data_IF_965817672767
#
_entry.id   IF_965817672767
#
_cell.length_a   1.000
_cell.length_b   1.000
_cell.length_c   1.000
_cell.angle_alpha   90.00
_cell.angle_beta   90.00
_cell.angle_gamma   90.00
#
_symmetry.space_group_name_H-M   'P 1'
#
loop_
_entity.id
_entity.type
_entity.pdbx_description
1 polymer ?
#
# COMPACT_ATOMS: atom_id res chain seq x y z
N UNK A 1 0.22 8.62 -17.63
CA UNK A 1 0.18 9.16 -16.17
C UNK A 1 -1.07 9.28 -15.89
N UNK A 2 -0.83 9.18 -14.13
CA UNK A 2 -2.12 9.30 -13.69
C UNK A 2 -2.29 11.29 -13.12
N UNK A 3 -2.66 11.95 -13.25
CA UNK A 3 -2.64 13.49 -13.19
C UNK A 3 -3.37 13.55 -12.12
N UNK A 4 -3.88 12.88 -11.25
CA UNK A 4 -4.28 13.32 -10.03
C UNK A 4 -4.02 12.51 -8.81
N UNK A 5 -4.98 10.94 -9.22
CA UNK A 5 -4.69 9.92 -7.99
C UNK A 5 -5.31 8.74 -8.20
N UNK A 6 -4.28 7.93 -7.50
CA UNK A 6 -4.55 6.24 -7.82
C UNK A 6 -5.12 5.55 -6.47
N UNK A 7 -5.82 5.41 -6.70
CA UNK A 7 -6.92 4.44 -5.87
C UNK A 7 -7.52 2.94 -5.91
N UNK A 8 -6.83 2.19 -4.87
CA UNK A 8 -7.03 0.52 -5.17
C UNK A 8 -7.73 0.04 -4.37
N UNK A 9 -8.70 -0.47 -4.55
CA UNK A 9 -9.35 -1.33 -3.16
C UNK A 9 -9.11 -2.90 -3.50
N UNK A 10 -8.89 -3.45 -2.58
CA UNK A 10 -8.61 -5.13 -3.44
C UNK A 10 -9.81 -5.60 -2.00
N UNK A 11 -10.70 -6.71 -2.21
CA UNK A 11 -11.53 -7.20 -0.83
C UNK A 11 -10.90 -8.22 -0.49
N UNK A 12 -9.46 -8.87 -1.05
CA UNK A 12 -9.70 -10.42 -0.67
C UNK A 12 -7.87 -10.20 -0.63
N UNK A 13 -7.08 -10.61 -1.24
CA UNK A 13 -5.62 -10.86 -1.48
C UNK A 13 -5.22 -10.37 -2.17
N UNK A 14 -3.96 -9.78 -1.98
CA UNK A 14 -2.80 -8.82 -2.63
C UNK A 14 -1.47 -9.67 -2.28
N UNK A 15 -1.22 -10.10 -3.76
CA UNK A 15 0.21 -10.71 -3.88
C UNK A 15 1.19 -9.81 -5.10
N UNK A 16 2.20 -9.96 -4.51
CA UNK A 16 3.46 -9.33 -5.34
C UNK A 16 4.38 -9.68 -5.21
N UNK A 17 4.75 -10.30 -6.15
CA UNK A 17 6.29 -10.82 -6.36
C UNK A 17 7.02 -9.64 -7.33
N UNK A 18 8.09 -9.66 -6.99
CA UNK A 18 9.17 -8.20 -7.77
C UNK A 18 10.19 -9.17 -7.97
N UNK A 19 10.46 -9.56 -9.60
CA UNK A 19 12.18 -10.40 -9.12
C UNK A 19 13.47 -9.50 -9.07
N UNK A 20 13.12 -8.28 -9.41
CA UNK A 20 14.47 -7.38 -9.51
C UNK A 20 14.64 -6.36 -8.27
N UNK A 21 13.85 -5.08 -8.73
CA UNK A 21 13.84 -4.15 -7.67
C UNK A 21 12.35 -3.55 -7.72
N UNK A 22 11.92 -2.98 -6.29
CA UNK A 22 11.02 -1.95 -6.03
C UNK A 22 11.33 -0.73 -5.09
N UNK A 23 11.17 0.43 -5.97
CA UNK A 23 11.58 1.47 -5.20
C UNK A 23 10.25 2.29 -5.35
N UNK A 24 10.23 3.31 -3.98
CA UNK A 24 8.74 4.46 -4.10
C UNK A 24 9.70 5.22 -3.42
N UNK A 25 9.76 6.34 -4.60
CA UNK A 25 9.66 7.60 -3.88
C UNK A 25 8.61 8.50 -3.38
N UNK A 26 8.16 8.81 -2.58
CA UNK A 26 7.29 9.87 -1.95
C UNK A 26 7.39 10.96 -1.69
N UNK A 27 6.89 12.12 -2.35
CA UNK A 27 7.27 13.52 -2.01
C UNK A 27 6.76 13.85 -0.92
N UNK A 28 5.28 13.67 -0.49
CA UNK A 28 4.18 13.46 0.91
C UNK A 28 4.67 13.03 2.08
N UNK A 29 3.85 12.42 2.60
CA UNK A 29 3.30 11.30 3.54
C UNK A 29 3.12 10.12 3.12
N UNK A 30 4.54 9.13 3.73
CA UNK A 30 3.88 7.64 3.57
C UNK A 30 3.13 7.42 4.93
N UNK A 31 2.05 6.54 4.75
CA UNK A 31 1.29 5.94 5.87
C UNK A 31 1.02 4.59 5.53
N UNK A 32 1.45 3.47 6.77
CA UNK A 32 1.15 2.42 6.71
C UNK A 32 0.51 1.80 7.98
N UNK A 33 -0.79 1.18 7.82
CA UNK A 33 -1.86 0.32 8.85
C UNK A 33 -1.90 -0.93 8.49
N UNK A 34 -1.68 -1.41 9.39
CA UNK A 34 -1.53 -2.66 9.35
C UNK A 34 -2.54 -3.31 10.38
N UNK A 35 -3.74 -4.40 10.72
CA UNK A 35 -4.27 -4.20 11.80
C UNK A 35 -3.73 -5.10 12.60
N UNK A 36 -3.43 -6.82 12.15
CA UNK A 36 -2.76 -7.68 12.28
C UNK A 36 -1.20 -7.51 12.86
N UNK A 37 -0.45 -8.22 11.74
CA UNK A 37 1.19 -8.25 12.10
C UNK A 37 2.02 -7.71 11.05
N UNK A 38 3.09 -7.55 11.46
CA UNK A 38 3.90 -6.97 10.11
C UNK A 38 4.89 -7.31 10.14
N UNK A 39 5.31 -8.15 9.02
CA UNK A 39 6.46 -9.20 8.87
C UNK A 39 7.84 -8.66 8.17
N UNK A 40 8.80 -8.55 8.03
CA UNK A 40 9.78 -7.53 7.65
C UNK A 40 10.85 -8.82 7.68
N UNK A 41 11.35 -9.45 6.30
CA UNK A 41 12.48 -10.34 6.37
C UNK A 41 13.39 -9.61 5.30
N UNK A 42 14.26 -9.54 6.03
CA UNK A 42 15.70 -8.44 5.03
C UNK A 42 17.52 -9.81 4.57
N UNK A 43 17.74 -9.52 3.56
CA UNK A 43 18.68 -10.68 3.60
C UNK A 43 20.20 -10.09 4.07
N UNK A 44 20.21 -8.52 3.77
CA UNK A 44 21.06 -7.85 4.33
C UNK A 44 21.54 -7.03 5.04
N UNK A 45 20.19 -5.79 5.10
CA UNK A 45 20.35 -4.55 6.60
C UNK A 45 19.02 -4.15 5.97
N UNK A 46 18.63 -3.56 7.14
CA UNK A 46 17.63 -2.58 7.52
C UNK A 46 18.18 -1.13 8.47
N UNK A 47 18.02 -0.32 7.15
CA UNK A 47 18.28 0.90 7.01
C UNK A 47 17.48 2.32 7.18
N UNK A 48 17.29 2.99 7.99
CA UNK A 48 16.16 3.71 8.71
C UNK A 48 17.07 5.31 8.85
N UNK A 49 16.94 6.42 7.84
CA UNK A 49 17.48 7.73 8.01
C UNK A 49 15.99 8.92 8.46
N UNK A 50 15.87 9.25 9.46
CA UNK A 50 15.05 10.06 9.58
C UNK A 50 15.56 11.58 10.23
N UNK A 51 14.94 12.46 9.47
CA UNK A 51 15.90 14.21 9.73
C UNK A 51 15.38 14.69 11.22
N UNK A 52 14.06 13.94 11.44
CA UNK A 52 13.81 14.45 13.00
C UNK A 52 13.53 13.18 14.04
N UNK A 53 13.02 12.29 13.66
CA UNK A 53 12.53 11.12 14.87
C UNK A 53 12.13 9.64 14.23
N UNK A 54 12.95 9.03 14.96
CA UNK A 54 12.23 7.64 14.86
C UNK A 54 11.83 7.05 16.27
N UNK A 55 10.32 7.12 16.26
CA UNK A 55 9.80 6.54 17.36
C UNK A 55 9.56 5.11 17.18
N UNK A 56 9.27 4.20 18.25
CA UNK A 56 9.30 3.17 18.02
C UNK A 56 8.40 2.73 19.33
N UNK A 57 6.70 2.47 19.69
CA UNK A 57 6.34 2.36 20.40
C UNK A 57 5.13 1.29 20.34
N UNK A 58 5.96 0.07 21.55
CA UNK A 58 5.37 -1.01 21.75
C UNK A 58 4.76 -1.20 22.78
N UNK A 59 3.19 -1.62 23.05
CA UNK A 59 1.89 -1.91 23.94
C UNK A 59 2.36 -2.43 25.37
N UNK A 60 3.16 -3.70 25.03
CA UNK A 60 3.88 -4.87 25.92
C UNK A 60 5.57 -5.15 26.04
N UNK A 61 5.94 -5.19 25.01
CA UNK A 61 7.81 -5.63 24.49
C UNK A 61 8.27 -4.36 23.31
N UNK A 62 9.33 -4.29 23.79
CA UNK A 62 10.26 -4.49 22.22
C UNK A 62 11.63 -5.47 22.74
N UNK A 63 11.68 -6.25 21.72
CA UNK A 63 13.31 -6.57 21.81
C UNK A 63 14.09 -6.48 20.59
N UNK A 64 14.96 -5.99 21.01
CA UNK A 64 16.43 -6.05 19.96
C UNK A 64 17.55 -7.00 20.65
N UNK A 65 17.60 -7.61 19.24
CA UNK A 65 18.67 -8.94 19.30
C UNK A 65 19.62 -8.98 18.37
N UNK A 66 20.81 -9.13 18.73
CA UNK A 66 22.15 -8.79 17.80
C UNK A 66 23.17 -10.34 18.27
N UNK A 67 23.60 -10.91 16.82
CA UNK A 67 24.45 -12.21 16.93
C UNK A 67 25.83 -11.29 17.55
N UNK A 68 26.34 -10.15 16.99
CA UNK A 68 28.22 -9.92 17.53
C UNK A 68 28.02 -8.77 18.49
N UNK A 69 27.03 -7.82 18.08
CA UNK A 69 27.17 -6.55 19.04
C UNK A 69 25.91 -5.90 18.49
N UNK A 70 25.61 -4.91 19.96
CA UNK A 70 24.68 -4.04 19.96
C UNK A 70 25.12 -2.63 20.20
N UNK A 71 25.01 -1.96 19.54
CA UNK A 71 25.48 -0.78 19.61
C UNK A 71 24.60 0.69 19.74
N UNK A 72 24.26 1.81 20.84
CA UNK A 72 23.62 2.44 21.04
C UNK A 72 24.19 4.26 21.42
N UNK A 73 24.05 4.76 20.27
CA UNK A 73 24.97 6.13 20.51
C UNK A 73 24.29 7.47 20.27
N UNK A 74 24.43 8.49 21.13
CA UNK A 74 24.16 9.96 20.78
C UNK A 74 25.07 10.54 21.48
N UNK A 75 25.69 11.39 20.32
CA UNK A 75 27.01 12.25 20.32
C UNK A 75 28.12 11.99 20.88
N UNK A 76 28.54 12.11 22.30
CA UNK A 76 30.12 11.48 22.46
C UNK A 76 29.71 10.15 23.41
N UNK A 77 28.19 9.68 23.67
CA UNK A 77 28.13 8.84 24.58
C UNK A 77 27.54 8.23 23.86
N UNK A 78 27.97 6.47 24.23
CA UNK A 78 27.46 5.32 24.14
C UNK A 78 26.93 4.31 24.67
N UNK A 79 26.08 3.31 24.25
CA UNK A 79 26.00 1.41 25.01
C UNK A 79 26.75 1.05 23.85
N UNK A 80 27.39 0.00 24.58
CA UNK A 80 27.62 -1.26 23.39
C UNK A 80 27.80 -2.66 23.77
N UNK A 81 26.91 -3.51 23.50
CA UNK A 81 27.14 -4.65 23.71
C UNK A 81 27.73 -5.64 22.97
N UNK A 82 28.56 -6.54 23.38
CA UNK A 82 29.48 -7.10 22.62
C UNK A 82 29.90 -8.44 23.69
N UNK A 83 30.74 -9.48 22.89
CA UNK A 83 31.42 -10.86 23.66
C UNK A 83 31.93 -10.46 24.79
N UNK A 84 32.78 -9.16 24.96
CA UNK A 84 33.35 -8.82 26.41
C UNK A 84 32.75 -8.45 27.11
N UNK A 85 31.17 -7.91 26.79
CA UNK A 85 30.00 -7.07 27.96
C UNK A 85 29.77 -5.89 27.79
N UNK A 86 29.18 -5.45 28.62
CA UNK A 86 28.38 -4.40 28.42
C UNK A 86 29.22 -2.70 28.29
N UNK A 87 29.36 -2.72 27.73
CA UNK A 87 30.54 -1.00 27.32
C UNK A 87 29.73 0.30 27.71
N UNK A 88 29.43 1.09 28.60
CA UNK A 88 28.78 2.79 28.84
C UNK A 88 30.36 3.55 29.01
N UNK A 89 29.88 4.71 27.70
CA UNK A 89 31.02 5.91 28.19
C UNK A 89 29.78 7.03 27.40
N UNK A 90 30.29 8.04 28.49
CA UNK A 90 30.01 9.16 28.47
C UNK A 90 30.19 10.55 29.48
N UNK A 91 30.00 11.56 28.85
CA UNK A 91 30.72 12.57 30.12
C UNK A 91 30.11 12.66 31.94
N UNK A 92 28.97 12.11 32.08
CA UNK A 92 28.36 11.96 33.10
C UNK A 92 27.25 10.72 33.41
N UNK A 93 27.12 9.36 33.97
CA UNK A 93 26.87 8.55 33.51
C UNK A 93 25.77 8.32 35.25
N UNK A 94 24.66 8.81 34.95
CA UNK A 94 23.57 9.28 36.27
C UNK A 94 22.53 7.77 36.52
N UNK A 95 22.77 6.69 37.69
CA UNK A 95 22.04 5.50 38.34
C UNK A 95 21.53 5.70 39.06
N UNK A 96 19.76 5.36 38.35
CA UNK A 96 18.76 5.51 39.72
C UNK A 96 18.55 7.26 40.21
N UNK A 97 19.19 7.86 39.68
CA UNK A 97 19.24 9.47 39.86
C UNK A 97 18.92 10.26 38.85
N UNK A 98 17.89 11.26 38.89
CA UNK A 98 17.44 12.33 37.88
C UNK A 98 16.80 11.38 36.61
N UNK A 99 16.11 13.05 35.67
CA UNK A 99 16.11 13.05 34.59
C UNK A 99 14.31 12.68 34.76
N UNK A 100 14.30 12.77 33.25
CA UNK A 100 12.36 12.34 32.89
C UNK A 100 12.96 11.85 31.24
N UNK A 101 11.84 10.73 30.94
CA UNK A 101 12.25 10.13 29.93
C UNK A 101 11.67 11.18 28.85
N UNK A 102 12.29 10.69 27.34
CA UNK A 102 11.57 11.25 26.61
C UNK A 102 10.35 11.45 26.12
N UNK A 103 9.34 12.05 25.26
CA UNK A 103 7.75 11.91 24.29
C UNK A 103 8.15 11.91 22.79
N UNK A 104 8.00 10.73 22.72
CA UNK A 104 7.62 10.81 20.80
C UNK A 104 6.31 11.30 20.66
N UNK A 105 6.18 11.68 18.88
CA UNK A 105 5.04 12.57 18.56
C UNK A 105 3.88 11.08 18.49
N UNK A 106 4.56 10.13 18.44
CA UNK A 106 3.38 8.84 18.30
C UNK A 106 3.07 8.65 16.68
N UNK A 107 1.72 7.89 16.70
CA UNK A 107 1.33 7.70 15.65
C UNK A 107 0.75 8.83 15.33
N UNK A 108 0.43 9.72 13.81
CA UNK A 108 -0.28 10.45 13.50
C UNK A 108 -0.49 10.24 11.44
N UNK A 109 -0.13 9.22 11.11
CA UNK A 109 -0.22 8.75 9.62
C UNK A 109 -2.04 9.06 9.03
N UNK A 110 -2.01 8.77 8.09
CA UNK A 110 -3.88 8.69 7.07
C UNK A 110 -4.19 7.23 6.64
N UNK A 111 -4.88 6.74 6.54
CA UNK A 111 -5.63 6.12 5.87
C UNK A 111 -6.34 5.69 4.79
N UNK A 112 -5.67 5.02 3.69
CA UNK A 112 -5.88 4.95 2.56
C UNK A 112 -7.57 5.31 2.08
N UNK A 113 -7.68 6.31 1.48
CA UNK A 113 -9.25 6.49 0.64
C UNK A 113 -9.98 5.37 0.13
N UNK A 114 -11.43 5.00 -0.11
CA UNK A 114 -12.38 3.94 -0.99
C UNK A 114 -12.22 4.76 -2.28
N UNK A 115 -12.06 4.25 -2.99
CA UNK A 115 -12.54 4.40 -4.51
C UNK A 115 -13.82 4.69 -4.61
N UNK A 116 -13.86 5.77 -5.76
CA UNK A 116 -15.57 6.20 -5.60
C UNK A 116 -16.44 5.19 -6.35
N UNK A 117 -17.66 5.65 -6.49
CA UNK A 117 -18.22 4.94 -7.00
C UNK A 117 -18.25 4.95 -8.91
N UNK A 118 -18.13 4.63 -9.62
CA UNK A 118 -18.03 4.73 -10.88
C UNK A 118 -19.39 4.49 -11.47
N UNK A 119 -19.92 5.08 -11.94
CA UNK A 119 -21.73 5.25 -12.54
C UNK A 119 -21.23 4.02 -13.54
N UNK A 120 -21.98 2.84 -13.86
CA UNK A 120 -22.04 1.75 -14.62
C UNK A 120 -22.76 2.63 -15.16
N UNK A 121 -22.35 3.40 -16.67
CA UNK A 121 -23.52 3.80 -17.66
C UNK A 121 -24.25 2.96 -17.81
N UNK A 122 -25.47 3.15 -18.00
CA UNK A 122 -26.71 1.85 -18.43
C UNK A 122 -25.82 1.49 -19.79
N UNK A 123 -25.87 0.10 -20.38
CA UNK A 123 -25.84 -0.21 -20.98
C UNK A 123 -26.30 0.52 -22.62
N UNK A 124 -25.50 0.63 -23.25
CA UNK A 124 -26.62 1.79 -24.75
C UNK A 124 -27.86 1.07 -24.43
N UNK A 125 -28.64 1.63 -24.60
CA UNK A 125 -30.18 1.49 -24.95
C UNK A 125 -30.12 0.47 -26.70
N UNK A 126 -29.94 -0.96 -26.59
CA UNK A 126 -29.90 -1.41 -27.75
C UNK A 126 -31.26 -0.91 -28.40
N UNK A 127 -31.21 -0.07 -29.78
CA UNK A 127 -32.45 0.20 -30.66
C UNK A 127 -33.51 -0.88 -30.73
N UNK A 128 -34.86 -0.55 -30.40
CA UNK A 128 -35.90 -1.02 -30.41
C UNK A 128 -36.04 -1.66 -30.88
N UNK A 129 -35.78 -3.21 -31.60
CA UNK A 129 -36.32 -3.73 -32.90
C UNK A 129 -37.18 -3.72 -32.46
N UNK A 130 -38.09 -3.32 -33.98
CA UNK A 130 -39.84 -3.12 -33.86
C UNK A 130 -40.04 -4.70 -33.71
N UNK A 131 -41.50 -5.41 -32.93
CA UNK A 131 -41.82 -7.20 -32.88
C UNK A 131 -41.99 -7.00 -34.43
N UNK A 132 -41.12 -7.94 -35.08
CA UNK A 132 -41.50 -8.56 -36.72
C UNK A 132 -43.27 -8.76 -36.57
N UNK A 133 -43.68 -7.70 -36.97
CA UNK A 133 -45.30 -7.87 -37.37
C UNK A 133 -45.91 -9.14 -37.85
N UNK A 134 -44.89 -9.92 -38.61
CA UNK A 134 -45.31 -11.07 -39.46
C UNK A 134 -44.33 -12.44 -39.63
N UNK A 135 -44.42 -13.28 -39.45
CA UNK A 135 -43.25 -14.45 -39.57
C UNK A 135 -42.84 -14.34 -41.11
N UNK A 136 -41.29 -13.84 -41.01
CA UNK A 136 -40.84 -14.19 -42.84
C UNK A 136 -40.67 -15.33 -42.77
N UNK A 137 -40.60 -15.86 -43.63
CA UNK A 137 -40.92 -17.28 -44.33
C UNK A 137 -39.07 -17.70 -44.52
N UNK A 138 -38.63 -18.54 -44.31
CA UNK A 138 -36.95 -18.85 -44.06
C UNK A 138 -36.29 -18.89 -45.29
N UNK A 139 -36.91 -18.90 -46.43
CA UNK A 139 -36.86 -18.93 -48.31
C UNK A 139 -36.64 -17.58 -48.01
N UNK A 140 -37.70 -16.90 -47.74
CA UNK A 140 -37.77 -15.18 -47.85
C UNK A 140 -36.53 -14.34 -47.16
N UNK A 141 -36.59 -14.65 -45.81
CA UNK A 141 -35.40 -14.65 -45.10
C UNK A 141 -33.78 -14.40 -45.97
N UNK A 142 -33.49 -15.61 -46.41
CA UNK A 142 -32.51 -16.23 -47.47
C UNK A 142 -32.35 -15.00 -48.34
N UNK A 143 -33.32 -15.08 -49.08
CA UNK A 143 -33.61 -14.01 -50.67
C UNK A 143 -33.09 -12.66 -50.13
N UNK A 144 -33.84 -12.09 -49.34
CA UNK A 144 -33.49 -10.72 -48.97
C UNK A 144 -32.05 -10.42 -48.13
N UNK A 145 -31.55 -11.57 -47.58
CA UNK A 145 -30.64 -11.39 -47.08
C UNK A 145 -29.21 -11.54 -48.29
N UNK A 146 -29.34 -12.19 -49.34
CA UNK A 146 -28.75 -12.21 -50.59
C UNK A 146 -29.16 -10.93 -51.41
N UNK A 147 -30.09 -10.19 -51.00
CA UNK A 147 -30.23 -9.15 -51.96
C UNK A 147 -29.62 -7.51 -51.29
N UNK A 148 -29.66 -8.07 -50.44
CA UNK A 148 -28.96 -6.65 -49.34
C UNK A 148 -30.00 -5.73 -48.77
N UNK A 149 -31.64 -6.09 -48.75
CA UNK A 149 -32.51 -5.46 -48.73
C UNK A 149 -33.34 -5.29 -47.19
N UNK A 150 -32.37 -6.32 -46.38
CA UNK A 150 -32.35 -6.16 -44.71
C UNK A 150 -31.91 -4.78 -44.36
N UNK A 151 -32.37 -3.31 -44.88
CA UNK A 151 -32.42 -2.08 -44.03
C UNK A 151 -33.46 -1.78 -42.98
N UNK A 152 -33.01 -2.00 -41.84
CA UNK A 152 -33.19 -1.02 -40.81
C UNK A 152 -33.13 0.70 -41.28
N UNK A 153 -33.80 1.32 -41.98
CA UNK A 153 -33.84 2.29 -42.02
C UNK A 153 -34.08 2.98 -40.60
N UNK A 154 -32.80 3.63 -39.84
CA UNK A 154 -32.78 4.59 -38.41
C UNK A 154 -33.01 5.64 -39.19
N UNK A 155 -34.18 6.66 -38.35
CA UNK A 155 -34.62 8.07 -38.39
C UNK A 155 -33.18 8.77 -37.30
#
# INVERSE_FOLDING_TARGET
EIDNERVTRIKANDHLTVENEKRDHVKGGFSLTVDASMHQKLGQALLVEAGEEVHVKAGAKVVLEAGAELTLKVGGSFVKIDPSGVTLVGPCIKMNSGGSPGCGSGWAGQLPSLPGTVEVMAPPQLPKIPPLEKPVCIPCLLRAMAQGDALIQGE
#
